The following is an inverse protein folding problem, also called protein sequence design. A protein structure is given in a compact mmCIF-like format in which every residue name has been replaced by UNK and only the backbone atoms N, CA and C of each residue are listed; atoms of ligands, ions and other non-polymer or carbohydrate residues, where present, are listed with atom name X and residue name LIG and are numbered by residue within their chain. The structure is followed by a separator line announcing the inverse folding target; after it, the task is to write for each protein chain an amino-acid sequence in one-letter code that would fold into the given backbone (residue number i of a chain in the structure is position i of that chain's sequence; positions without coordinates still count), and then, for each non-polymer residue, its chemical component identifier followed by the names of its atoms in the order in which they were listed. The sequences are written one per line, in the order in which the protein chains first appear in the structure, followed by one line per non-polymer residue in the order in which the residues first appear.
data_IF_944687516311
#
_entry.id   IF_944687516311
#
_cell.length_a   1.000
_cell.length_b   1.000
_cell.length_c   1.000
_cell.angle_alpha   90.00
_cell.angle_beta   90.00
_cell.angle_gamma   90.00
#
_symmetry.space_group_name_H-M   'P 1'
#
loop_
_entity.id
_entity.type
_entity.pdbx_description
1 polymer ?
#
# COMPACT_ATOMS: atom_id res chain seq x y z
N UNK A 1 -1.26 -8.29 2.47
CA UNK A 1 -0.23 -8.94 3.68
C UNK A 1 1.43 -9.00 2.68
N UNK A 2 2.22 -8.20 3.69
CA UNK A 2 3.72 -8.01 3.46
C UNK A 2 4.25 -9.31 4.23
N UNK A 3 5.84 -9.57 3.50
CA UNK A 3 6.32 -10.39 3.47
C UNK A 3 7.94 -10.10 4.52
N UNK A 4 7.89 -8.57 4.35
CA UNK A 4 9.15 -7.82 4.21
C UNK A 4 10.02 -8.26 5.99
N UNK A 5 8.87 -8.51 7.11
CA UNK A 5 9.47 -9.73 8.68
C UNK A 5 10.20 -10.31 8.54
N UNK A 6 10.13 -11.37 7.40
CA UNK A 6 10.45 -12.67 7.18
C UNK A 6 11.45 -12.99 6.10
N UNK A 7 11.36 -14.39 6.33
CA UNK A 7 12.62 -15.02 4.91
C UNK A 7 12.08 -14.86 3.59
N UNK A 8 12.16 -14.58 2.75
CA UNK A 8 11.56 -15.35 1.48
C UNK A 8 11.65 -16.40 1.22
N UNK A 9 10.73 -17.46 2.12
CA UNK A 9 10.51 -18.85 1.82
C UNK A 9 9.46 -19.36 1.55
N UNK A 10 8.77 -20.26 1.07
CA UNK A 10 8.02 -20.76 1.06
C UNK A 10 7.07 -21.28 2.72
N UNK A 11 7.55 -21.80 3.72
CA UNK A 11 7.25 -22.56 4.97
C UNK A 11 7.01 -20.94 5.99
N UNK A 12 7.50 -19.93 5.56
CA UNK A 12 6.44 -18.49 5.63
C UNK A 12 5.91 -17.55 5.47
N UNK A 13 5.59 -18.08 3.67
CA UNK A 13 4.31 -17.60 3.17
C UNK A 13 3.39 -18.64 3.87
N UNK A 14 3.35 -19.83 4.31
CA UNK A 14 2.27 -20.71 4.00
C UNK A 14 1.90 -20.15 5.67
N UNK A 15 3.00 -19.64 6.65
CA UNK A 15 1.71 -19.50 7.76
C UNK A 15 1.03 -18.36 7.35
N UNK A 16 1.19 -17.30 6.63
CA UNK A 16 -0.14 -16.40 5.98
C UNK A 16 -1.26 -17.09 6.12
N UNK A 17 -0.94 -18.36 4.89
CA UNK A 17 -2.03 -18.77 4.29
C UNK A 17 -2.89 -19.82 5.05
N UNK A 18 -2.04 -20.16 6.18
CA UNK A 18 -2.76 -21.43 7.39
C UNK A 18 -3.50 -20.32 8.12
N UNK A 19 -3.19 -18.95 8.36
CA UNK A 19 -3.89 -17.89 9.62
C UNK A 19 -4.86 -17.96 8.90
N UNK A 20 -4.97 -17.39 7.99
CA UNK A 20 -6.74 -16.90 6.64
C UNK A 20 -7.12 -18.08 6.52
N UNK A 21 -6.54 -19.37 6.37
CA UNK A 21 -7.60 -20.63 6.53
C UNK A 21 -8.26 -20.54 7.49
N UNK A 22 -7.38 -20.50 8.84
CA UNK A 22 -7.70 -20.90 10.05
C UNK A 22 -9.19 -20.06 10.41
N UNK A 23 -9.10 -18.40 10.05
CA UNK A 23 -9.47 -17.34 10.51
C UNK A 23 -11.15 -17.68 9.37
N UNK A 24 -11.29 -18.56 8.31
CA UNK A 24 -12.06 -18.99 7.35
C UNK A 24 -12.02 -17.71 6.19
N UNK A 25 -11.04 -17.63 5.89
CA UNK A 25 -11.28 -16.84 4.24
C UNK A 25 -11.11 -17.88 3.01
N UNK A 26 -11.56 -17.60 1.87
CA UNK A 26 -11.73 -18.32 0.60
C UNK A 26 -10.17 -17.81 -0.13
N UNK A 27 -9.67 -16.53 -0.15
CA UNK A 27 -8.89 -15.78 -1.00
C UNK A 27 -8.13 -14.70 0.24
N UNK A 28 -6.49 -14.60 -0.15
CA UNK A 28 -5.92 -14.03 0.23
C UNK A 28 -4.86 -13.02 -0.98
N UNK A 29 -4.43 -11.82 -0.88
CA UNK A 29 -3.49 -11.40 -1.51
C UNK A 29 -2.15 -11.23 -0.64
N UNK A 30 -0.98 -12.10 -1.34
CA UNK A 30 0.48 -11.25 -0.77
C UNK A 30 1.14 -10.54 -1.53
N UNK A 31 1.83 -10.00 -0.73
CA UNK A 31 2.59 -8.81 -1.66
C UNK A 31 3.93 -8.78 -0.47
N UNK A 32 4.70 -7.39 -1.54
CA UNK A 32 6.32 -6.97 -0.62
C UNK A 32 6.15 -5.87 -0.71
N UNK A 33 6.30 -5.01 -0.02
CA UNK A 33 7.09 -3.23 -0.49
C UNK A 33 8.18 -3.40 -1.42
N UNK A 34 8.43 -2.41 -2.40
CA UNK A 34 9.21 -2.27 -3.40
C UNK A 34 10.97 -1.67 -2.93
N UNK A 35 10.84 -1.45 -1.42
CA UNK A 35 11.86 -1.54 -1.09
C UNK A 35 12.73 -2.46 -0.42
N UNK A 36 11.88 -3.46 -0.56
CA UNK A 36 13.02 -4.82 0.12
C UNK A 36 14.15 -5.02 -1.53
N UNK A 37 13.27 -4.89 -2.77
CA UNK A 37 13.99 -5.06 -3.49
C UNK A 37 15.12 -4.28 -3.87
N UNK A 38 16.54 -5.19 -4.71
CA UNK A 38 17.52 -4.25 -5.29
C UNK A 38 17.56 -3.61 -6.50
N UNK A 39 16.00 -4.61 -7.67
CA UNK A 39 16.41 -3.69 -8.38
C UNK A 39 15.02 -2.21 -8.11
N UNK A 40 14.36 -2.16 -7.38
CA UNK A 40 13.73 -0.77 -6.78
C UNK A 40 14.73 0.15 -6.11
N UNK A 41 15.99 0.16 -5.60
CA UNK A 41 17.09 1.39 -5.31
C UNK A 41 16.92 2.44 -5.83
N UNK A 42 16.57 2.47 -7.33
CA UNK A 42 16.79 3.92 -8.30
C UNK A 42 16.07 4.41 -7.70
N UNK A 43 14.54 4.25 -7.44
CA UNK A 43 13.42 5.07 -7.21
C UNK A 43 13.27 6.10 -5.71
N UNK A 44 13.80 4.84 -5.18
CA UNK A 44 14.35 5.85 -3.42
C UNK A 44 15.65 6.99 -3.31
N UNK A 45 16.24 7.46 -4.55
CA UNK A 45 17.12 8.13 -4.32
C UNK A 45 16.72 9.28 -3.60
N UNK A 46 15.86 10.35 -4.05
CA UNK A 46 15.19 11.44 -4.00
C UNK A 46 14.55 10.80 -2.26
N UNK A 47 14.08 9.97 -1.70
CA UNK A 47 13.55 9.89 -0.83
C UNK A 47 15.06 9.52 0.13
N UNK A 48 15.97 9.04 -0.09
CA UNK A 48 17.27 9.11 0.92
C UNK A 48 17.78 10.35 0.92
N UNK A 49 18.31 11.31 0.07
CA UNK A 49 18.96 12.50 0.13
C UNK A 49 18.13 13.76 0.80
N UNK A 50 16.49 13.60 1.06
CA UNK A 50 15.76 14.26 2.29
C UNK A 50 16.03 14.59 3.26
N UNK A 51 16.08 13.82 4.14
CA UNK A 51 16.93 13.86 5.47
C UNK A 51 17.71 12.68 6.33
N UNK A 52 18.84 13.37 7.07
CA UNK A 52 18.92 11.95 7.68
C UNK A 52 18.05 10.56 7.90
N UNK A 53 17.38 10.96 8.90
CA UNK A 53 16.25 10.07 8.90
C UNK A 53 15.76 8.99 7.99
N UNK A 54 15.65 9.41 6.99
CA UNK A 54 15.47 8.57 5.91
C UNK A 54 16.74 7.89 5.15
N UNK A 55 17.80 9.00 5.06
CA UNK A 55 19.18 8.14 4.62
C UNK A 55 19.37 6.53 5.89
N UNK A 56 19.59 7.20 7.17
CA UNK A 56 19.38 6.01 8.35
C UNK A 56 18.73 4.87 7.81
N UNK A 57 17.44 5.13 7.72
CA UNK A 57 16.23 4.61 7.02
C UNK A 57 16.56 3.25 6.29
N UNK A 58 16.71 4.11 5.06
CA UNK A 58 17.02 3.41 3.79
C UNK A 58 18.57 2.66 3.76
N UNK A 59 19.90 2.95 4.84
CA UNK A 59 20.96 2.55 5.09
C UNK A 59 20.21 0.81 6.14
N UNK A 60 19.55 0.46 6.11
CA UNK A 60 18.97 -1.04 7.03
C UNK A 60 18.91 -1.98 5.98
N UNK A 61 20.12 -2.52 5.58
CA UNK A 61 20.13 -3.26 4.41
C UNK A 61 19.76 -4.82 4.87
N UNK A 62 19.54 -4.84 6.29
CA UNK A 62 18.73 -5.92 6.45
C UNK A 62 17.36 -6.11 6.58
N UNK A 63 16.95 -4.65 6.29
CA UNK A 63 15.35 -4.48 5.86
C UNK A 63 14.84 -4.38 4.47
N UNK A 64 15.83 -3.38 3.77
CA UNK A 64 16.32 -2.59 2.79
C UNK A 64 16.96 -3.41 1.16
N UNK A 65 16.48 -3.23 0.06
CA UNK A 65 17.37 -3.44 -0.93
C UNK A 65 18.38 -5.23 -0.61
N UNK A 66 17.37 -5.81 0.19
CA UNK A 66 18.42 -6.67 0.69
C UNK A 66 18.11 -8.29 -0.31
N UNK A 67 16.64 -8.15 -0.90
CA UNK A 67 16.50 -9.73 -2.03
C UNK A 67 16.07 -9.02 -3.56
N UNK A 68 16.18 -9.83 -4.50
CA UNK A 68 15.45 -9.88 -5.91
C UNK A 68 14.27 -9.89 -6.23
N UNK A 69 13.80 -9.71 -7.33
CA UNK A 69 12.41 -9.81 -7.94
C UNK A 69 12.28 -11.04 -8.21
N UNK A 70 13.72 -11.80 -9.00
CA UNK A 70 13.62 -12.58 -9.50
C UNK A 70 13.86 -13.92 -8.33
N UNK A 71 14.25 -13.63 -7.23
CA UNK A 71 13.83 -14.72 -5.88
C UNK A 71 12.59 -14.60 -5.57
N UNK A 72 11.81 -13.17 -5.43
CA UNK A 72 10.26 -13.68 -4.78
C UNK A 72 9.59 -13.91 -6.22
N UNK A 73 9.89 -13.52 -7.50
CA UNK A 73 8.83 -14.36 -8.36
C UNK A 73 8.95 -16.26 -8.14
N UNK A 74 10.56 -16.67 -8.06
CA UNK A 74 10.78 -18.53 -7.94
C UNK A 74 10.17 -18.07 -6.50
N UNK A 75 10.18 -17.62 -5.57
CA UNK A 75 9.26 -18.55 -4.65
C UNK A 75 7.52 -18.43 -4.64
N UNK A 76 7.25 -17.50 -5.38
CA UNK A 76 5.56 -17.44 -6.06
C UNK A 76 5.32 -18.49 -7.25
N UNK A 77 6.18 -19.06 -7.94
CA UNK A 77 6.52 -19.52 -8.65
C UNK A 77 5.91 -21.78 -7.53
N UNK A 78 6.89 -21.37 -6.79
CA UNK A 78 7.13 -22.73 -5.57
C UNK A 78 5.70 -22.78 -5.05
N UNK A 79 5.25 -21.49 -4.36
CA UNK A 79 4.04 -21.92 -3.85
C UNK A 79 2.31 -21.88 -4.71
N UNK A 80 3.20 -21.46 -6.01
CA UNK A 80 1.81 -21.76 -6.62
C UNK A 80 1.96 -23.12 -7.44
N UNK A 81 2.81 -24.12 -7.28
CA UNK A 81 2.90 -25.38 -8.03
C UNK A 81 2.27 -26.31 -6.53
N UNK A 82 2.31 -25.84 -5.23
CA UNK A 82 1.27 -26.51 -4.21
C UNK A 82 0.03 -25.86 -3.85
N UNK A 83 -0.73 -27.50 -3.99
CA UNK A 83 -2.01 -26.94 -3.27
C UNK A 83 -1.90 -26.57 -1.68
N UNK A 84 -2.61 -25.30 -2.04
CA UNK A 84 -3.06 -24.36 -1.13
C UNK A 84 -4.40 -25.11 -0.41
N UNK A 85 -4.75 -24.45 0.89
CA UNK A 85 -6.19 -24.81 1.09
C UNK A 85 -7.63 -23.54 1.06
N UNK A 86 -6.46 -21.78 0.26
CA UNK A 86 -7.39 -20.78 0.12
C UNK A 86 -6.40 -20.49 -1.91
N UNK A 87 -7.25 -19.47 -2.49
CA UNK A 87 -6.99 -19.09 -3.48
C UNK A 87 -5.89 -17.69 -2.70
N UNK A 88 -4.66 -17.91 -3.59
CA UNK A 88 -3.62 -17.25 -3.03
C UNK A 88 -3.53 -16.73 -4.41
N UNK A 89 -3.04 -15.01 -4.15
CA UNK A 89 -2.77 -14.05 -5.05
C UNK A 89 -1.39 -13.28 -4.60
N UNK A 90 -0.25 -13.41 -5.59
CA UNK A 90 0.57 -12.61 -5.24
C UNK A 90 1.18 -11.14 -6.67
N UNK A 91 1.54 -10.26 -5.60
CA UNK A 91 1.51 -8.92 -5.95
C UNK A 91 3.02 -8.12 -6.12
N UNK A 92 3.06 -7.22 -5.69
CA UNK A 92 3.83 -6.19 -4.93
C UNK A 92 3.31 -4.68 -4.22
N UNK A 93 3.15 -4.15 -3.35
CA UNK A 93 3.09 -2.80 -3.37
C UNK A 93 4.29 -1.68 -3.88
N UNK A 94 4.00 -1.27 -4.93
CA UNK A 94 5.17 -0.24 -5.19
C UNK A 94 4.69 1.12 -4.84
N UNK A 95 5.88 1.70 -4.52
CA UNK A 95 5.97 3.16 -3.88
C UNK A 95 6.27 4.04 -5.40
N UNK A 96 5.20 4.79 -5.48
CA UNK A 96 4.82 5.53 -6.81
C UNK A 96 5.42 6.68 -6.40
N UNK A 97 6.59 6.56 -7.60
CA UNK A 97 7.32 8.55 -7.68
C UNK A 97 7.23 8.91 -9.02
N UNK A 98 6.61 9.53 -9.62
CA UNK A 98 5.88 10.04 -10.80
C UNK A 98 7.71 10.39 -11.57
N UNK A 99 8.77 11.06 -10.97
CA UNK A 99 9.70 10.75 -12.05
C UNK A 99 10.82 9.97 -12.27
N UNK A 100 9.71 8.65 -11.16
CA UNK A 100 10.50 7.51 -11.95
C UNK A 100 9.54 6.52 -12.31
N UNK A 101 8.38 6.79 -13.28
CA UNK A 101 7.15 6.11 -13.95
C UNK A 101 7.60 5.42 -14.68
N UNK A 102 8.71 5.57 -15.57
CA UNK A 102 9.38 4.17 -16.84
C UNK A 102 10.07 3.47 -16.68
N UNK A 103 10.81 3.74 -14.97
CA UNK A 103 11.96 2.82 -14.42
C UNK A 103 11.20 1.98 -13.50
N UNK A 104 9.96 2.07 -13.08
CA UNK A 104 8.89 1.37 -12.73
C UNK A 104 8.63 0.51 -13.70
N UNK A 105 7.83 1.62 -14.76
CA UNK A 105 7.47 0.17 -15.71
C UNK A 105 8.80 -0.88 -16.24
N UNK A 106 10.05 -0.38 -16.53
CA UNK A 106 10.64 -0.56 -16.86
C UNK A 106 11.20 -2.18 -16.06
N UNK A 107 11.44 -1.48 -14.97
CA UNK A 107 11.81 -2.83 -13.78
C UNK A 107 10.57 -3.90 -13.51
N UNK A 108 9.01 -3.60 -13.84
CA UNK A 108 8.12 -4.43 -13.70
C UNK A 108 8.14 -5.42 -15.17
N UNK A 109 8.15 -4.68 -16.53
CA UNK A 109 7.92 -5.57 -17.25
C UNK A 109 8.26 -7.14 -17.72
N UNK A 110 9.65 -7.39 -17.21
CA UNK A 110 9.56 -9.20 -17.15
C UNK A 110 9.07 -9.42 -16.13
N UNK A 111 8.20 -9.29 -15.49
CA UNK A 111 7.53 -10.03 -14.88
C UNK A 111 5.79 -9.83 -14.78
N UNK A 112 5.62 -11.09 -14.47
CA UNK A 112 3.79 -11.18 -14.29
C UNK A 112 3.50 -11.38 -12.60
N UNK A 113 2.65 -10.46 -11.83
CA UNK A 113 1.83 -10.67 -10.98
C UNK A 113 0.77 -10.66 -11.29
N UNK A 114 -0.24 -11.51 -10.22
CA UNK A 114 -1.71 -11.33 -10.18
C UNK A 114 -2.56 -10.15 -9.91
N UNK A 115 -1.31 -8.91 -9.17
CA UNK A 115 -2.03 -7.74 -9.25
C UNK A 115 -0.66 -6.79 -9.14
N UNK A 116 -0.97 -5.78 -9.15
CA UNK A 116 -0.48 -4.11 -8.87
C UNK A 116 -0.35 -3.11 -7.48
N UNK A 117 -0.02 -3.08 -6.59
CA UNK A 117 -0.91 -2.20 -5.57
C UNK A 117 0.39 -1.08 -6.33
N UNK A 118 -0.18 0.26 -6.74
CA UNK A 118 0.13 1.72 -6.39
C UNK A 118 -0.05 2.74 -4.56
N UNK A 119 1.41 2.93 -4.02
CA UNK A 119 1.15 3.27 -3.45
C UNK A 119 1.93 4.61 -2.91
N UNK A 120 1.15 5.86 -2.10
CA UNK A 120 2.19 6.89 -2.45
C UNK A 120 2.54 6.87 -0.88
N UNK A 121 4.25 6.86 -0.23
CA UNK A 121 4.86 6.96 0.76
C UNK A 121 5.66 8.14 0.68
N UNK A 122 5.79 9.11 0.00
CA UNK A 122 6.78 10.38 -0.06
C UNK A 122 5.58 11.26 -0.21
N UNK A 123 6.07 12.29 0.07
CA UNK A 123 5.20 14.11 -0.62
C UNK A 123 6.56 14.44 -0.64
N UNK A 124 7.10 14.48 -2.60
CA UNK A 124 8.10 15.28 -3.07
C UNK A 124 9.37 14.85 -2.16
N UNK A 125 9.88 13.25 -1.76
CA UNK A 125 11.12 13.06 -1.07
C UNK A 125 10.76 12.64 0.33
N UNK A 126 9.98 13.39 1.03
CA UNK A 126 9.60 13.33 2.39
C UNK A 126 8.92 12.15 2.64
N UNK A 127 9.03 11.46 3.34
CA UNK A 127 8.27 10.54 3.57
C UNK A 127 7.37 10.54 5.19
N UNK A 128 5.93 10.35 4.45
CA UNK A 128 4.86 11.30 5.72
C UNK A 128 4.55 9.87 6.89
N UNK A 129 4.76 8.82 6.61
CA UNK A 129 3.77 8.02 6.89
C UNK A 129 4.80 7.17 8.69
N UNK A 130 5.95 7.83 8.71
CA UNK A 130 7.23 7.53 9.72
C UNK A 130 6.62 8.49 10.75
N UNK A 131 6.92 7.71 12.34
CA UNK A 131 6.92 8.92 13.69
C UNK A 131 7.75 9.96 13.14
N UNK A 132 8.81 9.49 12.95
CA UNK A 132 9.99 11.15 12.89
C UNK A 132 9.43 12.09 11.62
N UNK A 133 8.23 11.61 10.69
CA UNK A 133 7.84 12.51 10.11
C UNK A 133 7.33 13.58 10.30
N UNK A 134 6.50 13.54 11.40
CA UNK A 134 6.60 14.94 12.29
C UNK A 134 7.16 15.86 11.96
N UNK A 135 8.44 15.61 12.53
CA UNK A 135 9.42 16.43 12.83
C UNK A 135 10.05 16.76 11.13
N UNK A 136 10.26 16.00 10.14
CA UNK A 136 10.80 16.87 8.89
C UNK A 136 9.36 17.22 7.82
N UNK A 137 8.19 17.24 7.87
CA UNK A 137 7.31 17.21 7.57
C UNK A 137 6.07 18.00 7.90
N UNK A 138 5.21 17.12 8.98
CA UNK A 138 4.32 17.97 9.14
C UNK A 138 4.21 18.76 9.98
N UNK A 139 5.54 19.39 11.14
CA UNK A 139 5.84 20.73 12.02
C UNK A 139 6.42 22.21 11.24
N UNK A 140 6.72 21.17 9.96
CA UNK A 140 7.07 22.41 9.08
C UNK A 140 6.51 23.42 7.54
N UNK A 141 5.64 22.44 7.25
CA UNK A 141 5.02 22.60 6.16
C UNK A 141 3.45 23.06 6.15
N UNK A 142 2.61 23.68 5.51
CA UNK A 142 1.23 23.86 5.72
C UNK A 142 0.53 22.36 5.65
N UNK A 143 -0.05 21.80 6.13
CA UNK A 143 -0.93 20.76 6.60
C UNK A 143 -1.92 20.75 4.65
N UNK A 144 -2.49 22.04 4.78
CA UNK A 144 -3.75 21.76 3.60
C UNK A 144 -2.72 21.73 2.44
N UNK A 145 -1.44 21.93 2.18
CA UNK A 145 -0.62 22.34 1.01
C UNK A 145 0.34 20.75 0.86
N UNK A 146 0.37 20.09 2.05
CA UNK A 146 1.04 18.29 2.45
C UNK A 146 -0.73 17.41 1.58
N UNK A 147 -1.65 17.73 1.92
CA UNK A 147 -2.70 17.05 1.82
C UNK A 147 -2.97 17.41 -0.41
N UNK A 148 -3.10 18.96 -0.67
CA UNK A 148 -2.97 18.95 -2.09
C UNK A 148 -2.29 18.25 -2.65
N UNK A 149 -0.99 18.03 -2.03
CA UNK A 149 0.34 17.33 -2.79
C UNK A 149 -0.06 16.20 -2.83
N UNK A 150 -0.44 15.63 -2.01
CA UNK A 150 -0.96 14.11 -1.71
C UNK A 150 -1.83 13.71 -2.45
N UNK A 151 -3.30 14.22 -2.99
CA UNK A 151 -3.76 13.78 -3.38
C UNK A 151 -3.60 13.95 -4.92
N UNK A 152 -2.60 14.83 -5.67
CA UNK A 152 -2.30 15.39 -6.78
C UNK A 152 -1.44 13.98 -7.46
N UNK A 153 -0.51 13.68 -6.13
CA UNK A 153 0.46 11.81 -6.41
C UNK A 153 -0.35 10.36 -6.81
N UNK A 154 -1.35 11.21 -6.17
CA UNK A 154 -2.58 9.98 -5.95
C UNK A 154 -3.44 10.34 -7.27
N UNK A 155 -3.63 11.47 -8.03
CA UNK A 155 -3.99 11.47 -9.24
C UNK A 155 -3.35 11.11 -10.22
N UNK A 156 -1.90 11.27 -10.10
CA UNK A 156 -0.83 10.77 -11.09
C UNK A 156 -0.68 9.33 -10.96
N UNK A 157 -0.74 9.04 -10.14
CA UNK A 157 -1.10 7.13 -9.87
C UNK A 157 -1.62 6.73 -10.44
N UNK A 158 -2.74 6.70 -10.67
CA UNK A 158 -4.04 6.25 -11.11
C UNK A 158 -4.06 6.39 -12.08
N UNK A 159 -3.67 7.86 -12.92
CA UNK A 159 -3.61 8.11 -14.54
C UNK A 159 -2.31 7.56 -15.40
N UNK A 160 -1.39 6.87 -13.94
CA UNK A 160 -0.53 6.17 -14.94
C UNK A 160 -0.60 4.74 -15.63
N UNK A 161 -1.80 4.46 -15.30
CA UNK A 161 -2.70 2.82 -15.66
C UNK A 161 -1.68 1.82 -15.33
N UNK A 162 -0.58 1.65 -14.23
CA UNK A 162 0.37 0.98 -14.31
C UNK A 162 -0.15 -0.33 -13.18
N UNK A 163 -0.90 0.29 -12.49
CA UNK A 163 -1.57 -0.67 -10.88
C UNK A 163 -3.27 -1.14 -11.38
N UNK A 164 -3.36 -2.05 -10.47
CA UNK A 164 -4.79 -2.64 -10.25
C UNK A 164 -5.84 -2.10 -9.19
N UNK A 165 -4.59 -1.58 -8.26
CA UNK A 165 -5.30 -1.40 -7.05
C UNK A 165 -4.25 -0.10 -6.75
N UNK A 166 -5.07 0.77 -5.79
CA UNK A 166 -4.79 2.17 -4.90
C UNK A 166 -4.59 1.53 -3.24
N UNK A 167 -3.30 1.57 -2.82
CA UNK A 167 -3.55 1.22 -1.25
C UNK A 167 -3.44 2.08 -0.51
N UNK A 168 -4.66 2.09 0.51
CA UNK A 168 -4.95 3.15 1.29
C UNK A 168 -4.84 4.62 1.27
N UNK A 169 -5.95 4.94 0.48
CA UNK A 169 -5.90 6.04 0.07
C UNK A 169 -5.93 7.62 0.84
N UNK A 170 -6.05 6.98 1.96
CA UNK A 170 -6.38 8.33 2.79
C UNK A 170 -5.79 7.92 4.16
N UNK A 171 -4.80 7.21 4.21
CA UNK A 171 -3.26 6.96 4.98
C UNK A 171 -2.60 7.99 5.48
N UNK A 172 -2.76 9.03 4.83
CA UNK A 172 -1.98 10.89 4.93
C UNK A 172 -3.29 11.19 6.51
N UNK A 173 -3.73 10.85 6.76
CA UNK A 173 -4.38 11.34 8.12
C UNK A 173 -4.13 10.74 9.59
N UNK A 174 -3.15 9.51 9.14
CA UNK A 174 -2.69 9.00 10.03
C UNK A 174 -2.12 9.08 11.37
N UNK A 175 -2.00 10.25 11.82
CA UNK A 175 -1.54 11.62 12.74
C UNK A 175 -2.25 12.20 13.05
N UNK A 176 -3.67 12.21 12.66
CA UNK A 176 -4.62 13.10 12.76
C UNK A 176 -3.84 14.36 12.55
N UNK A 177 -3.28 14.98 11.55
CA UNK A 177 -3.29 16.25 10.88
C UNK A 177 -4.39 16.21 9.38
N UNK A 178 -5.04 17.66 9.50
CA UNK A 178 -6.70 17.37 8.90
C UNK A 178 -6.08 19.11 8.39
N UNK A 179 -6.73 19.04 6.50
CA UNK A 179 -6.54 20.55 6.11
C UNK A 179 -7.62 21.32 6.75
N UNK A 180 -7.53 22.46 6.54
CA UNK A 180 -8.45 23.27 6.77
C UNK A 180 -9.86 23.44 5.73
N UNK A 181 -9.69 22.81 4.54
CA UNK A 181 -10.68 23.15 3.47
C UNK A 181 -11.37 21.46 3.67
N UNK A 182 -12.70 21.34 2.62
CA UNK A 182 -13.20 20.25 2.19
C UNK A 182 -12.88 19.33 1.57
N UNK A 183 -12.84 18.15 2.03
CA UNK A 183 -11.73 17.44 1.42
C UNK A 183 -12.96 16.42 0.10
N UNK A 184 -13.98 17.01 0.22
CA UNK A 184 -15.31 16.31 -0.84
C UNK A 184 -15.10 16.59 -2.03
N UNK A 185 -14.77 17.53 -2.26
CA UNK A 185 -14.34 17.19 -4.28
C UNK A 185 -13.29 16.42 -4.40
N UNK A 186 -12.39 16.46 -3.99
CA UNK A 186 -11.02 15.59 -3.60
C UNK A 186 -11.25 14.15 -3.70
N UNK A 187 -12.00 13.45 -2.83
CA UNK A 187 -12.87 12.55 -2.83
C UNK A 187 -13.91 11.84 -4.31
N UNK A 188 -14.47 13.31 -4.29
CA UNK A 188 -15.10 12.84 -5.90
C UNK A 188 -14.38 12.71 -6.99
N UNK A 189 -13.68 13.47 -7.05
CA UNK A 189 -12.67 13.58 -8.26
C UNK A 189 -11.49 12.23 -8.05
N UNK A 190 -11.12 11.62 -7.09
CA UNK A 190 -10.51 10.18 -6.83
C UNK A 190 -11.42 9.28 -7.67
N UNK A 191 -12.55 9.42 -6.55
CA UNK A 191 -13.53 7.66 -6.93
C UNK A 191 -13.78 8.13 -8.31
N UNK A 192 -13.81 8.65 -9.47
CA UNK A 192 -13.98 9.26 -10.81
C UNK A 192 -12.93 8.66 -11.68
N UNK A 193 -11.90 8.90 -10.64
CA UNK A 193 -10.32 8.16 -11.72
C UNK A 193 -10.44 7.12 -11.56
N UNK A 194 -11.17 6.36 -10.31
CA UNK A 194 -10.59 4.96 -9.68
C UNK A 194 -11.48 3.90 -11.09
N UNK A 195 -12.78 4.41 -11.53
CA UNK A 195 -13.52 3.79 -11.87
C UNK A 195 -13.36 3.99 -13.39
N UNK A 196 -12.75 5.35 -14.14
CA UNK A 196 -12.20 5.85 -14.99
C UNK A 196 -11.30 5.16 -15.50
N UNK A 197 -10.09 4.72 -14.86
CA UNK A 197 -9.23 3.77 -14.76
C UNK A 197 -9.06 2.36 -14.57
N UNK A 198 -10.23 1.87 -14.08
CA UNK A 198 -10.43 0.35 -13.54
C UNK A 198 -9.87 -0.27 -12.54
N UNK A 199 -9.25 1.00 -11.53
CA UNK A 199 -8.15 0.79 -10.12
C UNK A 199 -9.21 0.58 -8.90
N UNK A 200 -9.19 -0.26 -8.59
CA UNK A 200 -9.15 -0.55 -7.11
C UNK A 200 -8.83 0.15 -6.22
N UNK A 201 -10.00 0.72 -4.78
CA UNK A 201 -9.46 1.35 -3.88
C UNK A 201 -9.11 0.68 -2.50
N UNK A 202 -8.17 0.66 -1.60
CA UNK A 202 -8.12 -0.30 -0.48
C UNK A 202 -8.76 0.43 0.72
N UNK A 203 -9.62 -0.64 1.39
CA UNK A 203 -10.06 -0.31 2.65
C UNK A 203 -9.07 -0.98 3.44
N UNK A 204 -8.27 -0.05 4.46
CA UNK A 204 -7.09 -0.81 5.01
C UNK A 204 -7.30 -0.38 6.75
N UNK A 205 -6.91 -1.63 7.05
CA UNK A 205 -7.16 -1.51 8.60
C UNK A 205 -5.84 -0.90 9.49
N UNK A 206 -4.84 -0.70 9.09
CA UNK A 206 -3.36 -0.59 9.49
C UNK A 206 -3.15 -0.07 10.36
N UNK A 207 -3.89 1.49 9.81
CA UNK A 207 -4.04 2.94 10.79
C UNK A 207 -4.46 2.64 12.44
N UNK A 208 -5.50 1.58 11.66
CA UNK A 208 -6.39 1.19 13.38
C UNK A 208 -5.46 0.59 14.12
N UNK A 209 -5.17 -0.35 14.11
CA UNK A 209 -4.42 -1.11 14.99
C UNK A 209 -3.16 -1.47 14.99
N UNK A 210 -2.62 -0.55 14.25
CA UNK A 210 -1.18 -0.41 14.16
C UNK A 210 -0.87 1.29 14.80
N UNK A 211 -1.36 2.09 14.20
CA UNK A 211 -1.03 3.67 14.80
C UNK A 211 -2.37 4.31 15.42
N UNK A 212 -3.40 3.69 15.93
CA UNK A 212 -4.24 3.71 16.96
C UNK A 212 -5.22 4.57 16.43
N UNK A 213 -5.34 5.09 15.38
CA UNK A 213 -6.64 5.49 14.23
C UNK A 213 -7.66 5.20 14.55
N UNK A 214 -8.70 6.57 14.89
CA UNK A 214 -10.11 6.00 15.28
C UNK A 214 -10.76 5.14 14.23
N UNK A 215 -10.39 5.44 12.64
CA UNK A 215 -11.36 4.96 12.04
C UNK A 215 -10.50 3.38 11.60
N UNK A 216 -11.29 2.66 11.51
CA UNK A 216 -11.23 1.27 11.11
C UNK A 216 -10.56 1.18 9.83
N UNK A 217 -10.93 1.90 9.00
CA UNK A 217 -10.44 1.63 7.46
C UNK A 217 -10.69 2.85 6.77
N UNK A 218 -11.09 3.51 5.70
CA UNK A 218 -11.73 4.50 4.84
C UNK A 218 -12.18 5.70 6.35
N UNK A 219 -11.79 6.66 5.72
CA UNK A 219 -12.89 7.59 6.39
C UNK A 219 -14.59 7.44 6.03
N UNK A 220 -15.18 7.71 6.83
CA UNK A 220 -16.69 7.58 6.65
C UNK A 220 -16.83 8.39 5.39
N UNK A 221 -16.35 9.22 5.08
CA UNK A 221 -17.26 10.55 3.59
C UNK A 221 -16.44 9.79 2.74
N UNK A 222 -14.71 9.32 2.94
CA UNK A 222 -14.69 8.74 1.78
C UNK A 222 -15.31 7.87 1.50
N UNK A 223 -15.13 6.88 2.05
CA UNK A 223 -16.21 5.35 2.12
C UNK A 223 -17.40 5.75 1.32
N UNK A 224 -18.92 6.83 2.22
CA UNK A 224 -19.83 6.71 1.13
C UNK A 224 -19.36 7.27 0.00
N UNK A 225 -18.53 7.93 -0.22
CA UNK A 225 -18.18 8.30 -1.87
C UNK A 225 -17.53 7.46 -2.87
N UNK A 226 -16.93 6.91 -2.54
CA UNK A 226 -16.53 5.33 -3.00
C UNK A 226 -17.98 4.84 -3.51
N UNK A 227 -18.80 4.64 -2.48
CA UNK A 227 -19.92 3.63 -2.81
C UNK A 227 -20.93 4.68 -3.14
N UNK A 228 -20.89 5.66 -3.53
CA UNK A 228 -21.90 6.97 -4.62
C UNK A 228 -21.19 6.40 -6.26
N UNK A 229 -20.15 6.58 -6.14
CA UNK A 229 -19.50 6.34 -7.36
C UNK A 229 -19.38 4.75 -7.75
N UNK A 230 -19.61 3.76 -7.28
CA UNK A 230 -19.57 2.46 -7.37
C UNK A 230 -17.97 2.25 -8.17
N UNK A 231 -16.89 2.69 -6.53
CA UNK A 231 -15.77 2.09 -6.67
C UNK A 231 -15.21 0.55 -6.34
N UNK A 232 -15.05 0.13 -7.13
CA UNK A 232 -14.45 -1.41 -6.79
C UNK A 232 -13.37 -1.29 -5.65
N UNK A 233 -13.78 -1.68 -3.90
CA UNK A 233 -13.43 -2.02 -2.96
C UNK A 233 -12.82 -2.57 -2.56
N UNK A 234 -11.72 -3.14 -2.23
CA UNK A 234 -10.87 -4.04 -1.59
C UNK A 234 -10.31 -3.63 -0.16
N UNK A 235 -10.46 -5.06 1.05
CA UNK A 235 -10.59 -5.03 2.22
C UNK A 235 -8.86 -5.39 2.13
N UNK A 236 -7.96 -4.50 3.13
CA UNK A 236 -6.95 -4.92 3.66
C UNK A 236 -6.24 -5.01 5.16
N UNK A 237 -6.05 -5.77 5.90
CA UNK A 237 -5.43 -5.91 7.16
C UNK A 237 -4.34 -5.30 7.27
N UNK A 238 -3.22 -5.15 5.99
CA UNK A 238 -1.70 -4.88 5.55
C UNK A 238 -0.72 -5.42 6.92
N UNK A 239 -1.32 -6.67 6.95
CA UNK A 239 -0.45 -7.50 8.34
C UNK A 239 0.81 -7.76 7.79
N UNK A 240 1.63 -7.17 8.72
CA UNK A 240 3.38 -7.73 8.11
C UNK A 240 3.95 -9.16 9.21
N UNK A 241 3.13 -9.51 9.45
CA UNK A 241 2.98 -11.09 10.13
C UNK A 241 2.60 -11.63 10.29
N UNK A 242 2.09 -13.09 10.16
CA UNK A 242 1.28 -14.38 10.53
C UNK A 242 -0.28 -13.89 11.32
N UNK A 243 0.47 -13.57 12.63
CA UNK A 243 -0.64 -13.20 13.33
C UNK A 243 -1.36 -12.12 13.12
N UNK A 244 -1.04 -10.95 12.71
CA UNK A 244 -1.96 -9.68 12.22
C UNK A 244 -3.00 -9.86 10.71
N UNK A 245 -2.84 -11.35 10.62
CA UNK A 245 -3.90 -11.85 9.02
C UNK A 245 -5.18 -11.64 9.54
N UNK A 246 -5.68 -10.88 8.70
CA UNK A 246 -7.23 -10.51 8.87
C UNK A 246 -7.52 -9.50 9.70
N UNK A 247 -6.63 -8.87 10.74
CA UNK A 247 -7.02 -8.06 12.06
C UNK A 247 -8.30 -6.83 11.49
N UNK A 248 -9.24 -6.70 12.25
CA UNK A 248 -10.42 -6.10 11.80
C UNK A 248 -10.92 -5.98 10.62
N UNK A 249 -10.73 -6.96 9.95
CA UNK A 249 -11.37 -6.96 8.14
C UNK A 249 -12.92 -7.76 8.30
N UNK A 250 -13.32 -8.33 9.05
CA UNK A 250 -14.39 -8.88 9.36
C UNK A 250 -15.49 -7.58 9.52
N UNK A 251 -14.73 -6.60 10.20
CA UNK A 251 -15.47 -5.11 10.79
C UNK A 251 -15.62 -4.37 9.24
N UNK A 252 -14.72 -4.26 8.41
CA UNK A 252 -14.86 -3.63 7.31
C UNK A 252 -15.23 -3.85 6.31
N UNK A 253 -15.52 -5.20 6.55
CA UNK A 253 -16.10 -5.99 4.77
C UNK A 253 -17.19 -5.90 4.71
N UNK A 254 -18.43 -5.24 5.99
CA UNK A 254 -19.66 -5.18 5.91
C UNK A 254 -19.83 -3.93 5.26
N UNK A 255 -18.83 -2.99 5.82
CA UNK A 255 -18.84 -1.29 5.42
C UNK A 255 -18.67 -1.28 4.06
N UNK A 256 -17.79 -2.03 3.66
CA UNK A 256 -17.84 -1.98 2.08
C UNK A 256 -18.53 -2.75 1.16
N UNK A 257 -19.09 -3.13 1.69
CA UNK A 257 -20.53 -3.85 0.22
C UNK A 257 -21.05 -2.98 -0.03
N UNK A 258 -21.53 -3.17 -0.79
CA UNK A 258 -22.95 -2.27 -1.90
C UNK A 258 -24.23 -3.43 -1.03
N UNK A 259 -25.26 -2.74 -1.09
CA UNK A 259 -26.24 -2.98 -0.34
C UNK A 259 -26.87 -3.80 -1.43
#
# INVERSE_FOLDING_TARGET
MHLENGPLTKEYVMQFINEAYKQGFDRIQILDHTHRFKEFEVIYQGVKDASDYQKEWLANKKMKFKDSLSSYVRLINEVKSEKTPIEVLFGLEVCYVPEYKDEIERILEPYQFDFLVGAIHSIDGLLYDMPWSKEILWDKYNVDDIYRRYYELIFDLVKSNLFTQLAHPDTIKMFSYYPSYDLKPTYHELAQLLVEHHVKGECNTGCYYRYHHPDKGLSKELLDIFKEHHVDIITASDAHKPEDVGTCIKDIYKLCRYD
#
